data_IF_121387415001
#
_entry.id   IF_121387415001
#
_cell.length_a   1.000
_cell.length_b   1.000
_cell.length_c   1.000
_cell.angle_alpha   90.00
_cell.angle_beta   90.00
_cell.angle_gamma   90.00
#
_symmetry.space_group_name_H-M   'P 1'
#
loop_
_entity.id
_entity.type
_entity.pdbx_description
1 polymer ?
#
# COMPACT_ATOMS: atom_id res chain seq x y z
N UNK A 1 8.94 -50.98 -46.24
CA UNK A 1 9.94 -50.71 -45.11
C UNK A 1 10.35 -48.81 -45.28
N UNK A 2 9.92 -48.18 -46.43
CA UNK A 2 10.61 -47.10 -46.50
C UNK A 2 9.29 -46.03 -46.01
N UNK A 3 8.52 -46.31 -46.31
CA UNK A 3 7.01 -45.05 -45.40
C UNK A 3 7.31 -45.26 -44.12
N UNK A 4 7.74 -46.24 -43.38
CA UNK A 4 7.26 -46.17 -41.43
C UNK A 4 8.17 -45.39 -41.37
N UNK A 5 9.40 -45.34 -42.11
CA UNK A 5 10.92 -44.17 -41.23
C UNK A 5 10.28 -42.99 -41.46
N UNK A 6 9.66 -42.39 -42.39
CA UNK A 6 9.05 -40.75 -42.50
C UNK A 6 7.74 -40.43 -41.65
N UNK A 7 7.16 -41.40 -41.09
CA UNK A 7 6.46 -41.07 -39.75
C UNK A 7 7.10 -41.12 -38.58
N UNK A 8 7.78 -41.86 -38.18
CA UNK A 8 8.94 -41.87 -37.08
C UNK A 8 9.47 -40.49 -37.49
N UNK A 9 10.20 -39.57 -38.37
CA UNK A 9 10.60 -38.67 -38.22
C UNK A 9 9.72 -37.19 -37.88
N UNK A 10 8.76 -37.46 -38.18
CA UNK A 10 8.04 -35.92 -38.31
C UNK A 10 6.87 -35.99 -36.46
N UNK A 11 7.47 -37.13 -35.62
CA UNK A 11 7.48 -36.91 -34.12
C UNK A 11 8.05 -35.98 -33.44
N UNK A 12 9.59 -35.68 -33.83
CA UNK A 12 10.59 -34.91 -33.01
C UNK A 12 10.57 -33.10 -33.23
N UNK A 13 9.41 -33.07 -33.39
CA UNK A 13 9.36 -31.42 -33.59
C UNK A 13 8.76 -30.30 -33.13
N UNK A 14 7.93 -31.45 -31.81
CA UNK A 14 7.19 -30.17 -31.40
C UNK A 14 7.40 -30.92 -29.33
N UNK A 15 8.44 -30.13 -29.00
CA UNK A 15 8.86 -30.39 -27.87
C UNK A 15 9.66 -28.76 -27.73
N UNK A 16 9.46 -27.57 -28.32
CA UNK A 16 10.48 -26.36 -27.73
C UNK A 16 9.22 -25.16 -26.99
N UNK A 17 8.77 -25.76 -25.84
CA UNK A 17 8.52 -25.48 -24.73
C UNK A 17 10.26 -24.74 -24.13
N UNK A 18 10.84 -24.00 -24.33
CA UNK A 18 11.78 -23.10 -23.86
C UNK A 18 11.40 -22.84 -21.97
N UNK A 19 11.32 -23.87 -21.71
CA UNK A 19 11.40 -23.56 -19.70
C UNK A 19 12.74 -23.25 -19.83
N UNK A 20 12.04 -21.90 -19.16
CA UNK A 20 13.59 -21.09 -18.32
C UNK A 20 14.16 -22.15 -17.69
N UNK A 21 15.89 -21.98 -17.89
CA UNK A 21 16.43 -23.30 -17.25
C UNK A 21 16.65 -22.54 -15.67
N UNK A 22 16.55 -23.62 -15.08
CA UNK A 22 16.42 -23.77 -13.69
C UNK A 22 17.65 -22.82 -13.09
N UNK A 23 18.99 -22.96 -13.72
CA UNK A 23 19.69 -21.79 -13.34
C UNK A 23 19.44 -20.61 -13.36
N UNK A 24 19.15 -19.80 -14.65
CA UNK A 24 18.35 -18.67 -14.54
C UNK A 24 17.30 -18.26 -13.47
N UNK A 25 16.16 -19.23 -13.39
CA UNK A 25 15.45 -18.94 -12.57
C UNK A 25 15.79 -18.70 -10.94
N UNK A 26 16.78 -19.84 -11.10
CA UNK A 26 17.43 -19.83 -9.32
C UNK A 26 18.25 -18.14 -9.27
N UNK A 27 18.76 -18.00 -10.34
CA UNK A 27 20.09 -16.36 -10.08
C UNK A 27 18.86 -15.20 -10.34
N UNK A 28 17.75 -15.17 -11.00
CA UNK A 28 16.32 -14.36 -10.55
C UNK A 28 15.90 -14.06 -9.36
N UNK A 29 15.91 -15.45 -8.47
CA UNK A 29 15.15 -15.64 -7.27
C UNK A 29 16.09 -14.96 -6.46
N UNK A 30 17.77 -14.77 -6.34
CA UNK A 30 18.30 -15.09 -5.73
C UNK A 30 18.65 -13.15 -5.60
N UNK A 31 18.67 -12.47 -7.03
CA UNK A 31 19.01 -10.92 -7.25
C UNK A 31 17.64 -10.46 -7.05
N UNK A 32 16.44 -10.79 -6.62
CA UNK A 32 15.44 -10.37 -6.43
C UNK A 32 15.44 -10.50 -4.69
N UNK A 33 15.78 -11.33 -4.35
CA UNK A 33 15.50 -11.60 -2.61
C UNK A 33 17.27 -10.80 -2.15
N UNK A 34 18.44 -10.53 -2.77
CA UNK A 34 19.12 -9.21 -2.14
C UNK A 34 18.93 -7.99 -2.53
N UNK A 35 17.79 -7.67 -3.43
CA UNK A 35 17.30 -6.08 -3.69
C UNK A 35 18.32 -5.20 -4.39
N UNK A 36 19.08 -5.98 -4.77
CA UNK A 36 20.34 -5.53 -6.15
C UNK A 36 19.70 -4.77 -7.41
N UNK A 37 18.95 -4.29 -7.50
CA UNK A 37 18.19 -3.69 -8.59
C UNK A 37 19.46 -3.45 -9.99
N UNK A 38 19.98 -2.74 -9.55
CA UNK A 38 21.03 -2.83 -10.63
C UNK A 38 21.65 -3.94 -11.29
N UNK A 39 22.02 -4.98 -10.33
CA UNK A 39 22.26 -6.22 -10.70
C UNK A 39 21.13 -6.98 -11.45
N UNK A 40 20.04 -6.54 -10.84
CA UNK A 40 19.11 -7.58 -12.10
C UNK A 40 18.55 -7.18 -13.30
N UNK A 41 19.08 -5.38 -13.40
CA UNK A 41 18.78 -5.12 -14.80
C UNK A 41 19.94 -5.70 -15.51
N UNK A 42 20.98 -5.78 -15.03
CA UNK A 42 22.05 -6.43 -15.91
C UNK A 42 22.00 -7.90 -16.22
N UNK A 43 21.26 -8.48 -15.35
CA UNK A 43 20.43 -9.85 -15.74
C UNK A 43 19.54 -9.96 -16.31
N UNK A 44 18.77 -9.68 -16.44
CA UNK A 44 17.31 -9.36 -17.66
C UNK A 44 18.29 -8.73 -18.87
N UNK A 45 18.66 -7.37 -18.82
CA UNK A 45 19.20 -7.36 -20.52
C UNK A 45 20.03 -8.50 -21.18
N UNK A 46 21.21 -9.41 -20.17
CA UNK A 46 22.04 -10.10 -20.60
C UNK A 46 20.98 -11.53 -21.05
N UNK A 47 20.25 -11.60 -20.59
CA UNK A 47 19.01 -13.11 -20.85
C UNK A 47 18.09 -12.37 -22.36
N UNK A 48 17.55 -10.80 -22.51
CA UNK A 48 16.89 -10.46 -23.28
C UNK A 48 16.50 -11.70 -24.76
N UNK A 49 17.54 -12.01 -25.16
CA UNK A 49 17.70 -13.08 -26.52
C UNK A 49 17.10 -14.74 -26.03
N UNK A 50 17.56 -15.15 -25.01
CA UNK A 50 17.46 -16.45 -24.25
C UNK A 50 16.18 -16.77 -23.61
N UNK A 51 15.39 -15.35 -23.13
CA UNK A 51 14.37 -15.22 -22.31
C UNK A 51 13.12 -13.75 -22.79
N UNK A 52 12.87 -13.62 -23.60
CA UNK A 52 12.10 -12.60 -24.17
C UNK A 52 11.19 -12.33 -23.27
N UNK A 53 10.62 -12.93 -22.33
CA UNK A 53 9.55 -12.21 -21.60
C UNK A 53 10.55 -11.52 -20.15
N UNK A 54 11.78 -11.53 -20.34
CA UNK A 54 12.67 -10.77 -19.41
C UNK A 54 12.26 -9.28 -19.65
N UNK A 55 12.02 -8.86 -20.94
CA UNK A 55 11.71 -7.66 -21.28
C UNK A 55 10.48 -6.52 -20.69
N UNK A 56 9.75 -7.01 -20.23
CA UNK A 56 8.51 -6.72 -19.61
C UNK A 56 9.16 -6.79 -18.28
N UNK A 57 9.61 -7.53 -17.36
CA UNK A 57 10.12 -7.35 -16.22
C UNK A 57 11.29 -6.29 -16.07
N UNK A 58 12.08 -6.40 -17.04
CA UNK A 58 12.51 -5.17 -17.34
C UNK A 58 12.48 -3.79 -17.46
N UNK A 59 10.99 -3.94 -17.83
CA UNK A 59 10.23 -2.21 -17.87
C UNK A 59 9.94 -1.93 -16.90
N UNK A 60 9.64 -3.13 -15.89
CA UNK A 60 8.53 -3.27 -14.41
C UNK A 60 9.78 -2.36 -13.73
N UNK A 61 10.86 -3.27 -13.48
CA UNK A 61 11.93 -2.57 -13.16
C UNK A 61 12.18 -1.19 -12.56
N UNK A 62 12.83 -1.02 -13.72
CA UNK A 62 13.04 0.33 -14.80
C UNK A 62 12.03 1.66 -13.75
N UNK A 63 10.47 1.25 -13.95
CA UNK A 63 9.17 1.63 -13.34
C UNK A 63 9.32 1.63 -11.86
N UNK A 64 9.58 0.75 -11.53
CA UNK A 64 9.89 0.73 -10.06
C UNK A 64 10.91 1.54 -9.70
N UNK A 65 12.42 1.59 -9.93
CA UNK A 65 13.86 2.40 -10.11
C UNK A 65 13.37 3.91 -10.24
N UNK A 66 12.18 4.16 -10.90
CA UNK A 66 11.69 5.48 -11.28
C UNK A 66 12.56 6.42 -12.58
N UNK A 67 13.07 5.33 -13.23
CA UNK A 67 13.65 5.39 -14.63
C UNK A 67 12.79 5.27 -15.67
N UNK A 68 12.08 6.46 -15.36
CA UNK A 68 10.61 6.39 -16.72
C UNK A 68 11.46 6.77 -18.13
N UNK A 69 12.70 6.81 -18.04
CA UNK A 69 13.53 6.66 -19.73
C UNK A 69 13.67 5.82 -19.99
N UNK A 70 14.30 4.69 -19.57
CA UNK A 70 14.36 3.38 -19.70
C UNK A 70 13.50 2.39 -19.83
N UNK A 71 12.78 2.59 -18.58
CA UNK A 71 11.29 1.85 -19.18
C UNK A 71 10.43 2.31 -20.18
N UNK A 72 10.30 3.35 -20.60
CA UNK A 72 10.14 3.86 -22.21
C UNK A 72 10.54 3.29 -23.17
N UNK A 73 11.94 3.26 -22.99
CA UNK A 73 12.73 3.20 -24.32
C UNK A 73 12.44 1.64 -24.83
N UNK A 74 12.14 0.53 -23.39
CA UNK A 74 12.08 -1.04 -23.80
C UNK A 74 10.56 -0.66 -24.00
N UNK A 75 10.00 -0.14 -23.48
CA UNK A 75 8.34 -0.33 -24.11
C UNK A 75 8.35 0.17 -25.58
N UNK A 76 9.23 0.92 -26.29
CA UNK A 76 9.03 1.09 -27.73
C UNK A 76 9.50 0.04 -28.65
N UNK A 77 10.00 -1.02 -27.87
CA UNK A 77 10.31 -2.42 -28.35
C UNK A 77 9.60 -3.19 -28.77
N UNK A 78 8.27 -2.67 -28.02
CA UNK A 78 7.13 -3.97 -27.98
C UNK A 78 6.52 -4.34 -29.12
N UNK A 79 6.60 -5.29 -29.50
CA UNK A 79 6.01 -5.96 -30.88
C UNK A 79 4.08 -6.32 -30.81
N UNK A 80 3.60 -6.23 -31.51
CA UNK A 80 2.15 -6.41 -31.71
C UNK A 80 1.63 -7.88 -30.97
N UNK A 81 2.81 -8.84 -31.47
CA UNK A 81 2.73 -10.29 -30.52
C UNK A 81 2.84 -9.81 -29.05
N UNK A 82 3.65 -8.92 -28.89
CA UNK A 82 3.93 -8.50 -26.54
C UNK A 82 2.42 -7.83 -26.34
N UNK A 83 1.72 -7.02 -27.51
CA UNK A 83 0.77 -6.52 -27.07
C UNK A 83 -0.35 -7.71 -26.81
N UNK A 84 -0.25 -8.51 -26.86
CA UNK A 84 -1.73 -9.16 -27.28
C UNK A 84 -1.22 -10.01 -25.28
N UNK A 85 -0.06 -9.95 -24.72
CA UNK A 85 0.11 -10.73 -23.38
C UNK A 85 -0.12 -9.49 -22.50
N UNK A 86 -1.22 -10.39 -20.88
CA UNK A 86 -1.52 -8.95 -20.67
C UNK A 86 -0.43 -7.99 -19.77
N UNK A 87 0.32 -8.76 -19.31
CA UNK A 87 1.64 -8.14 -18.37
C UNK A 87 1.91 -6.84 -19.33
N UNK A 88 2.40 -6.78 -20.31
CA UNK A 88 3.01 -5.92 -21.52
C UNK A 88 2.07 -4.58 -21.25
N UNK A 89 0.76 -4.87 -21.62
CA UNK A 89 -0.24 -4.31 -21.26
C UNK A 89 -0.15 -3.48 -20.13
N UNK A 90 -0.37 -4.20 -19.00
CA UNK A 90 0.19 -3.59 -17.75
C UNK A 90 1.06 -2.68 -17.42
N UNK A 91 2.28 -3.35 -18.04
CA UNK A 91 3.47 -2.04 -18.00
C UNK A 91 3.49 -0.61 -18.54
N UNK A 92 2.90 -1.06 -19.67
CA UNK A 92 2.07 -0.11 -20.56
C UNK A 92 1.62 1.12 -19.69
N UNK A 93 0.31 0.45 -18.87
CA UNK A 93 -0.37 1.54 -18.20
C UNK A 93 0.20 2.01 -16.97
N UNK A 94 1.09 1.30 -16.33
CA UNK A 94 1.83 1.62 -15.32
C UNK A 94 2.98 3.00 -15.78
N UNK A 95 3.48 2.61 -17.01
CA UNK A 95 4.31 3.68 -17.57
C UNK A 95 3.69 5.03 -18.25
N UNK A 96 2.28 5.15 -18.55
CA UNK A 96 1.31 5.71 -18.78
C UNK A 96 0.96 6.73 -17.22
N UNK A 97 0.78 6.16 -16.21
CA UNK A 97 0.52 6.37 -14.83
C UNK A 97 1.74 6.94 -14.23
N UNK A 98 3.27 6.89 -14.62
CA UNK A 98 4.31 7.21 -13.71
C UNK A 98 4.46 8.68 -14.67
N UNK A 99 4.39 8.74 -15.89
CA UNK A 99 4.17 10.10 -17.31
C UNK A 99 2.86 10.51 -17.18
N UNK A 100 2.03 10.32 -15.26
CA UNK A 100 0.99 11.34 -15.52
C UNK A 100 0.09 11.41 -16.35
N UNK A 101 0.03 10.47 -17.40
CA UNK A 101 -1.03 10.32 -19.08
C UNK A 101 -2.16 9.65 -18.40
N UNK A 102 -2.85 10.03 -17.46
CA UNK A 102 -3.90 9.15 -16.48
C UNK A 102 -5.29 8.58 -17.77
N UNK A 103 -5.64 9.54 -18.78
CA UNK A 103 -6.42 8.54 -19.54
C UNK A 103 -5.83 7.53 -20.51
N UNK A 104 -4.68 7.50 -20.92
CA UNK A 104 -4.17 6.38 -21.54
C UNK A 104 -3.68 5.49 -20.71
N UNK A 105 -3.63 5.77 -19.22
CA UNK A 105 -3.25 4.77 -18.43
C UNK A 105 -4.74 3.79 -18.26
N UNK A 106 -5.80 4.70 -17.81
CA UNK A 106 -6.93 4.03 -17.82
C UNK A 106 -7.27 2.96 -18.90
N UNK A 107 -6.95 3.58 -20.24
CA UNK A 107 -7.32 2.92 -21.50
C UNK A 107 -6.54 1.62 -21.52
N UNK A 108 -5.17 1.69 -20.97
CA UNK A 108 -4.22 0.56 -21.10
C UNK A 108 -4.73 -0.58 -19.96
N UNK A 109 -5.14 0.00 -18.81
CA UNK A 109 -5.54 -0.85 -17.29
C UNK A 109 -7.29 -1.45 -18.05
N UNK A 110 -7.66 -0.59 -18.62
CA UNK A 110 -9.03 -1.33 -18.81
C UNK A 110 -8.60 -2.38 -20.30
N UNK A 111 -8.10 -2.01 -21.30
CA UNK A 111 -7.33 -3.67 -22.08
C UNK A 111 -6.50 -4.91 -21.68
N UNK A 112 -5.94 -4.21 -20.27
CA UNK A 112 -5.38 -5.08 -19.66
C UNK A 112 -6.16 -6.23 -18.80
N UNK A 113 -7.10 -5.70 -18.40
CA UNK A 113 -8.63 -6.24 -17.74
C UNK A 113 -9.46 -7.35 -18.76
N UNK A 114 -9.74 -7.02 -20.30
CA UNK A 114 -10.16 -7.27 -21.25
C UNK A 114 -9.23 -8.52 -22.10
N UNK A 115 -7.92 -8.27 -21.63
CA UNK A 115 -7.23 -9.34 -22.25
C UNK A 115 -6.75 -10.47 -21.43
N UNK A 116 -7.36 -10.82 -19.98
CA UNK A 116 -7.38 -11.53 -19.02
C UNK A 116 -6.76 -11.33 -17.92
N UNK A 117 -5.70 -10.06 -17.82
CA UNK A 117 -4.82 -9.26 -16.52
C UNK A 117 -5.83 -9.78 -15.16
N UNK A 118 -4.71 -9.74 -14.28
CA UNK A 118 -5.19 -9.90 -12.93
C UNK A 118 -6.37 -8.61 -12.31
N UNK A 119 -7.22 -8.94 -11.78
CA UNK A 119 -8.65 -7.76 -11.94
C UNK A 119 -7.73 -7.35 -9.91
N UNK A 120 -7.37 -7.61 -9.23
CA UNK A 120 -6.70 -7.21 -8.32
C UNK A 120 -5.75 -6.05 -8.62
N UNK A 121 -4.68 -6.59 -9.59
CA UNK A 121 -3.94 -5.54 -10.17
C UNK A 121 -4.49 -4.15 -11.11
N UNK A 122 -5.54 -4.52 -11.57
CA UNK A 122 -6.12 -3.65 -12.61
C UNK A 122 -6.82 -2.77 -11.39
N UNK A 123 -7.64 -2.94 -10.59
CA UNK A 123 -8.22 -2.20 -9.71
C UNK A 123 -7.21 -1.55 -8.80
N UNK A 124 -5.80 -1.83 -8.11
CA UNK A 124 -5.03 -1.01 -8.09
C UNK A 124 -4.15 0.15 -8.23
N UNK A 125 -4.32 0.03 -9.51
CA UNK A 125 -3.80 0.71 -10.64
C UNK A 125 -4.75 1.79 -10.95
N UNK A 126 -6.09 1.49 -11.37
CA UNK A 126 -6.65 2.09 -11.63
C UNK A 126 -7.05 3.31 -10.62
N UNK A 127 -7.23 3.07 -9.38
CA UNK A 127 -7.34 3.29 -7.70
C UNK A 127 -6.43 4.18 -7.59
N UNK A 128 -5.24 4.01 -8.03
CA UNK A 128 -3.91 4.91 -8.17
C UNK A 128 -3.86 6.21 -8.69
N UNK A 129 -4.48 6.24 -9.95
CA UNK A 129 -5.25 7.09 -10.66
C UNK A 129 -5.93 7.98 -10.47
N UNK A 130 -7.19 7.15 -9.87
CA UNK A 130 -8.02 8.59 -9.33
C UNK A 130 -7.71 9.37 -8.10
N UNK A 131 -6.72 8.39 -7.57
CA UNK A 131 -6.00 8.99 -6.53
C UNK A 131 -5.51 10.52 -6.86
N UNK A 132 -4.82 10.43 -8.38
CA UNK A 132 -3.89 11.34 -8.29
C UNK A 132 -5.30 12.49 -9.15
N UNK A 133 -6.10 12.11 -9.44
CA UNK A 133 -7.00 12.79 -10.19
C UNK A 133 -7.87 13.33 -9.19
N UNK A 134 -7.87 13.37 -7.99
CA UNK A 134 -8.14 13.99 -6.61
C UNK A 134 -9.83 13.09 -6.56
N UNK A 135 -10.05 12.57 -6.91
CA UNK A 135 -11.46 11.44 -7.46
C UNK A 135 -10.98 10.43 -6.10
N UNK A 136 -11.11 10.94 -5.21
CA UNK A 136 -10.87 9.93 -3.76
C UNK A 136 -11.48 9.20 -3.30
N UNK A 137 -13.49 9.27 -3.24
CA UNK A 137 -13.95 8.21 -3.23
C UNK A 137 -13.89 7.41 -4.49
N UNK A 138 -13.99 7.86 -5.30
CA UNK A 138 -13.78 6.61 -6.56
C UNK A 138 -12.07 5.63 -6.43
N UNK A 139 -11.15 6.18 -5.88
CA UNK A 139 -10.20 5.88 -5.56
C UNK A 139 -10.09 4.27 -4.50
N UNK A 140 -10.82 5.13 -3.39
CA UNK A 140 -11.17 4.39 -2.32
C UNK A 140 -11.86 3.03 -2.48
N UNK A 141 -12.76 2.91 -3.49
CA UNK A 141 -13.79 1.80 -3.97
C UNK A 141 -12.87 1.06 -4.52
N UNK A 142 -12.02 1.56 -5.82
CA UNK A 142 -11.30 0.15 -6.59
C UNK A 142 -10.31 -0.06 -5.25
N UNK A 143 -9.79 0.34 -4.49
CA UNK A 143 -8.47 -0.36 -3.37
C UNK A 143 -9.77 -1.40 -3.18
N UNK A 144 -10.78 -0.65 -2.59
CA UNK A 144 -11.80 -1.97 -1.79
C UNK A 144 -11.96 -3.38 -2.78
N UNK A 145 -11.89 -3.17 -4.32
CA UNK A 145 -12.15 -3.85 -5.01
C UNK A 145 -11.18 -4.83 -5.08
N UNK A 146 -10.11 -4.38 -5.44
CA UNK A 146 -8.66 -4.89 -5.28
C UNK A 146 -8.50 -6.02 -4.12
N UNK A 147 -8.80 -5.48 -2.99
CA UNK A 147 -8.63 -6.32 -1.94
C UNK A 147 -9.68 -7.35 -1.90
N UNK A 148 -10.96 -6.96 -2.73
CA UNK A 148 -12.45 -8.24 -2.59
C UNK A 148 -11.41 -9.41 -3.94
N UNK A 149 -11.03 -8.68 -4.91
CA UNK A 149 -10.18 -9.54 -5.88
C UNK A 149 -8.79 -10.07 -5.98
N UNK A 150 -8.69 -9.97 -4.16
CA UNK A 150 -7.32 -10.96 -3.72
C UNK A 150 -5.81 -10.02 -3.47
N UNK A 151 -6.34 -8.90 -3.62
CA UNK A 151 -4.82 -8.10 -3.61
C UNK A 151 -4.51 -8.09 -1.86
N UNK A 152 -3.73 -7.99 -1.50
CA UNK A 152 -3.21 -7.55 -0.11
C UNK A 152 -3.71 -6.75 1.06
N UNK A 153 -4.21 -7.02 2.26
CA UNK A 153 -4.55 -5.34 3.08
C UNK A 153 -3.25 -4.88 2.68
N UNK A 154 -2.12 -5.07 3.00
CA UNK A 154 -0.89 -4.16 2.87
C UNK A 154 -1.11 -3.05 1.70
N UNK A 155 -1.17 -3.77 0.30
CA UNK A 155 -1.08 -2.97 -0.49
C UNK A 155 -2.24 -2.15 -0.83
N UNK A 156 -3.78 -2.37 -0.62
CA UNK A 156 -4.66 -1.98 -0.78
C UNK A 156 -5.06 -0.94 0.52
N UNK A 157 -4.96 -1.78 1.82
CA UNK A 157 -4.97 -0.77 2.92
C UNK A 157 -3.84 0.46 2.91
N UNK A 158 -2.44 0.74 2.73
CA UNK A 158 -1.74 1.36 2.97
C UNK A 158 -2.10 2.55 1.22
N UNK A 159 -2.60 1.94 0.38
CA UNK A 159 -3.14 3.36 -0.77
C UNK A 159 -4.29 3.62 -0.12
N UNK A 160 -5.65 3.08 0.73
CA UNK A 160 -6.72 3.64 1.09
C UNK A 160 -6.16 4.98 1.97
N UNK A 161 -5.16 4.67 2.70
CA UNK A 161 -4.32 5.26 3.92
C UNK A 161 -3.81 6.58 3.25
N UNK A 162 -3.35 6.52 2.59
CA UNK A 162 -2.66 7.39 1.28
C UNK A 162 -4.03 8.53 0.82
N UNK A 163 -4.67 7.88 0.38
CA UNK A 163 -5.39 8.57 -0.19
C UNK A 163 -6.47 9.19 0.95
N UNK A 164 -6.37 8.65 2.81
CA UNK A 164 -7.18 9.63 3.55
C UNK A 164 -6.18 11.01 4.01
N UNK A 165 -4.74 10.54 4.09
CA UNK A 165 -3.46 11.35 4.07
C UNK A 165 -3.86 12.87 3.36
N UNK A 166 -4.12 12.56 1.76
CA UNK A 166 -4.53 13.45 0.66
C UNK A 166 -5.87 14.55 0.99
N UNK A 167 -6.76 13.61 1.55
CA UNK A 167 -8.08 14.32 2.12
C UNK A 167 -7.74 14.82 3.50
N UNK A 168 -6.15 14.95 4.38
CA UNK A 168 -6.54 15.37 5.32
C UNK A 168 -6.96 14.98 6.66
N UNK A 169 -7.63 13.80 6.45
CA UNK A 169 -8.22 12.54 7.06
C UNK A 169 -6.81 11.82 8.00
N UNK A 170 -6.37 12.31 8.79
CA UNK A 170 -5.25 11.32 9.39
C UNK A 170 -5.49 10.69 10.44
N UNK A 171 -6.75 10.95 11.01
CA UNK A 171 -6.96 10.22 12.15
C UNK A 171 -7.38 8.93 11.48
N UNK A 172 -8.43 8.64 10.46
CA UNK A 172 -8.18 7.41 9.78
C UNK A 172 -7.08 6.58 9.09
N UNK A 173 -6.61 7.53 8.53
CA UNK A 173 -5.31 7.08 7.71
C UNK A 173 -4.52 6.57 9.54
N UNK A 174 -3.99 7.08 10.22
CA UNK A 174 -3.51 6.45 11.39
C UNK A 174 -4.01 4.83 11.72
N UNK A 175 -5.38 4.93 11.89
CA UNK A 175 -6.18 3.80 12.42
C UNK A 175 -5.98 2.45 11.24
N UNK A 176 -6.26 2.86 9.99
CA UNK A 176 -5.65 2.25 9.19
C UNK A 176 -3.88 1.22 8.67
N UNK A 177 -3.13 2.77 9.00
CA UNK A 177 -1.39 2.08 8.95
C UNK A 177 -1.27 1.34 10.20
N UNK A 178 -1.87 1.99 11.38
CA UNK A 178 -1.17 0.96 12.66
C UNK A 178 -1.44 0.12 13.02
N UNK A 179 -2.77 -0.64 11.93
CA UNK A 179 -2.94 -2.30 11.79
C UNK A 179 -2.09 -2.71 11.25
N UNK A 180 -1.96 -2.17 10.27
CA UNK A 180 -1.00 -2.74 8.89
C UNK A 180 0.46 -2.76 9.51
N UNK A 181 0.36 -2.10 10.62
CA UNK A 181 1.87 -2.01 11.17
C UNK A 181 2.41 -2.93 12.45
N UNK A 182 1.05 -3.09 12.90
CA UNK A 182 1.08 -4.41 13.73
C UNK A 182 1.23 -5.55 13.12
N UNK A 183 1.21 -5.87 11.99
CA UNK A 183 0.52 -7.04 11.54
C UNK A 183 2.45 -7.01 10.95
N UNK A 184 2.91 -5.97 9.79
CA UNK A 184 4.19 -6.06 9.55
C UNK A 184 4.98 -4.81 10.10
N UNK A 185 5.75 -4.68 11.26
CA UNK A 185 6.70 -3.39 11.33
C UNK A 185 7.97 -3.17 10.32
N UNK A 186 8.54 -4.24 9.98
CA UNK A 186 9.14 -3.97 8.77
C UNK A 186 8.65 -3.35 7.63
N UNK A 187 7.67 -3.21 7.19
CA UNK A 187 7.55 -2.47 6.30
C UNK A 187 7.60 -0.70 6.27
N UNK A 188 8.62 -0.58 5.56
CA UNK A 188 9.33 1.02 5.09
C UNK A 188 8.12 1.52 5.29
N UNK A 189 6.99 1.78 4.25
CA UNK A 189 6.04 2.31 3.53
C UNK A 189 5.24 2.24 4.75
N UNK A 190 4.60 1.87 4.75
CA UNK A 190 3.71 1.45 6.18
C UNK A 190 3.97 2.20 7.27
N UNK A 191 5.16 2.04 7.76
CA UNK A 191 5.87 2.97 9.12
C UNK A 191 5.58 4.35 8.79
N UNK A 192 6.09 4.87 7.58
CA UNK A 192 6.66 6.08 6.80
C UNK A 192 5.60 7.04 7.33
N UNK A 193 4.03 6.43 6.45
CA UNK A 193 2.81 6.48 6.03
C UNK A 193 2.08 7.02 7.64
N UNK A 194 2.45 5.66 8.70
CA UNK A 194 2.50 6.04 9.97
C UNK A 194 2.57 7.04 11.28
N UNK A 195 4.04 7.48 10.68
CA UNK A 195 4.71 8.18 11.37
C UNK A 195 3.98 9.48 11.34
N UNK A 196 3.89 10.20 9.82
CA UNK A 196 3.32 11.00 9.37
C UNK A 196 1.79 11.76 9.78
N UNK A 197 0.96 10.38 9.39
CA UNK A 197 -0.38 10.18 10.05
C UNK A 197 -0.75 10.73 11.40
N UNK A 198 0.21 10.32 12.42
CA UNK A 198 0.51 9.84 13.62
C UNK A 198 0.44 11.50 14.58
N UNK A 199 1.20 12.22 14.10
CA UNK A 199 2.20 13.34 14.01
C UNK A 199 1.08 14.55 13.66
N UNK A 200 0.31 14.42 12.89
CA UNK A 200 -0.65 15.03 11.73
C UNK A 200 -1.92 14.80 12.69
N UNK A 201 -2.60 13.72 13.45
CA UNK A 201 -3.79 13.40 14.39
C UNK A 201 -3.31 13.78 15.31
N UNK A 202 -2.44 14.20 15.44
CA UNK A 202 -2.05 14.42 17.07
C UNK A 202 -2.20 13.16 18.33
N UNK A 203 -1.33 12.01 17.59
CA UNK A 203 -0.81 10.65 18.15
C UNK A 203 0.77 11.06 17.96
N UNK A 204 1.43 11.96 18.71
CA UNK A 204 2.81 11.61 18.89
C UNK A 204 3.42 10.00 19.75
N UNK A 205 2.11 10.30 20.56
CA UNK A 205 3.03 8.65 21.09
C UNK A 205 2.60 7.49 19.68
N UNK A 206 2.06 7.26 18.73
CA UNK A 206 2.21 5.96 17.95
C UNK A 206 3.41 6.86 17.27
N UNK A 207 3.69 7.32 16.77
CA UNK A 207 5.29 8.05 16.04
C UNK A 207 6.34 7.67 16.32
N UNK A 208 5.94 7.85 18.15
CA UNK A 208 7.39 7.57 18.81
C UNK A 208 7.83 6.18 18.79
N UNK A 209 6.87 5.45 19.25
CA UNK A 209 6.70 3.92 18.96
C UNK A 209 7.21 3.34 18.10
N UNK A 210 6.53 3.72 16.69
CA UNK A 210 7.29 3.32 15.39
C UNK A 210 9.00 4.01 15.12
N UNK A 211 9.09 5.19 15.81
CA UNK A 211 10.35 5.05 15.81
C UNK A 211 11.53 4.80 16.31
N UNK A 212 11.02 4.44 17.82
CA UNK A 212 12.06 3.40 18.98
C UNK A 212 12.03 2.45 18.44
N UNK A 213 11.58 1.45 17.23
CA UNK A 213 11.60 0.43 16.93
C UNK A 213 12.49 0.19 16.02
N UNK A 214 13.12 1.47 15.49
CA UNK A 214 14.65 1.60 14.36
C UNK A 214 15.45 2.42 15.20
N UNK A 215 15.34 3.41 15.71
CA UNK A 215 16.93 3.48 16.29
C UNK A 215 16.86 3.76 17.83
N UNK A 216 16.29 3.49 19.28
CA UNK A 216 15.96 3.47 19.85
C UNK A 216 15.54 4.57 20.44
N UNK A 217 15.27 4.91 21.50
CA UNK A 217 14.65 6.10 22.66
C UNK A 217 15.04 7.11 22.45
N UNK A 218 16.53 7.50 22.62
CA UNK A 218 16.94 9.02 22.22
C UNK A 218 17.06 9.73 20.96
N UNK A 219 17.37 8.75 20.13
CA UNK A 219 17.45 8.81 18.59
C UNK A 219 15.80 9.70 18.17
N UNK A 220 14.72 8.51 18.50
CA UNK A 220 13.55 8.54 18.19
C UNK A 220 13.04 9.73 18.66
N UNK A 221 13.20 10.42 19.68
CA UNK A 221 12.45 11.94 20.52
C UNK A 221 13.22 13.27 20.07
N UNK A 222 14.51 12.60 19.58
CA UNK A 222 15.35 13.88 18.54
C UNK A 222 14.72 14.03 17.58
N UNK A 223 14.02 12.87 17.03
CA UNK A 223 13.45 12.91 15.61
C UNK A 223 12.11 13.17 15.19
N UNK A 224 11.12 13.04 16.44
CA UNK A 224 9.63 13.00 16.53
C UNK A 224 9.61 14.36 16.77
N UNK A 225 10.57 15.44 17.73
CA UNK A 225 10.43 16.66 18.08
C UNK A 225 10.83 17.48 17.10
N UNK A 226 11.51 17.10 15.97
CA UNK A 226 12.08 17.78 14.61
C UNK A 226 10.59 17.66 14.06
N UNK A 227 9.97 16.56 13.55
CA UNK A 227 8.75 16.23 12.77
C UNK A 227 7.68 17.33 13.61
N UNK A 228 7.60 17.16 14.42
CA UNK A 228 6.36 18.36 15.07
C UNK A 228 6.82 19.63 15.21
N UNK A 229 8.02 20.50 15.35
CA UNK A 229 8.70 21.44 14.60
C UNK A 229 8.03 21.61 13.49
N UNK A 230 8.61 20.76 12.67
CA UNK A 230 8.10 21.23 11.45
C UNK A 230 6.45 21.25 10.63
N UNK A 231 5.41 20.23 11.25
CA UNK A 231 4.00 20.42 11.42
C UNK A 231 3.73 21.42 12.16
N UNK A 232 4.13 21.95 13.04
CA UNK A 232 3.99 23.28 13.79
C UNK A 232 4.42 24.67 12.85
N UNK A 233 4.99 24.57 12.25
CA UNK A 233 5.49 25.57 11.63
C UNK A 233 4.57 25.73 10.12
N UNK A 234 3.96 24.41 9.83
CA UNK A 234 3.34 24.63 8.68
C UNK A 234 1.99 25.16 8.88
N UNK A 235 1.35 25.19 9.82
CA UNK A 235 0.21 25.61 10.64
C UNK A 235 0.39 27.05 10.78
N UNK A 236 1.27 27.18 11.43
CA UNK A 236 1.77 29.08 11.65
C UNK A 236 1.69 29.24 10.43
N UNK A 237 2.26 29.14 9.35
CA UNK A 237 2.10 29.86 8.35
C UNK A 237 1.08 30.05 7.11
N UNK A 238 -0.26 30.27 8.09
CA UNK A 238 -1.59 30.38 7.12
C UNK A 238 -1.74 29.75 6.09
N UNK A 239 -2.01 28.97 5.57
CA UNK A 239 -2.99 28.62 4.08
C UNK A 239 -2.12 28.71 3.02
N UNK A 240 -1.07 27.74 2.86
CA UNK A 240 -0.78 26.61 1.95
C UNK A 240 -0.72 25.50 2.65
N UNK A 241 -1.61 24.58 3.01
CA UNK A 241 -0.79 23.13 2.62
C UNK A 241 0.20 22.85 2.47
N UNK A 242 1.53 22.72 2.83
CA UNK A 242 2.10 21.75 2.56
C UNK A 242 1.63 20.46 2.02
N UNK A 243 1.67 20.06 0.76
CA UNK A 243 1.08 18.57 0.78
C UNK A 243 2.34 17.76 1.36
N UNK A 244 1.89 16.21 2.30
CA UNK A 244 2.62 15.25 2.64
C UNK A 244 3.10 15.28 1.45
N UNK A 245 4.72 15.08 1.23
CA UNK A 245 4.85 13.99 0.39
C UNK A 245 4.88 12.87 0.65
N UNK A 246 3.39 12.76 0.35
CA UNK A 246 3.52 11.07 0.50
C UNK A 246 4.41 9.83 -0.13
N UNK A 247 4.61 9.34 0.46
CA UNK A 247 5.99 8.03 -0.17
C UNK A 247 5.81 7.54 -1.19
N UNK A 248 5.95 7.86 -2.57
CA UNK A 248 5.25 7.57 -3.15
C UNK A 248 5.66 5.86 -3.53
N UNK A 249 5.18 5.25 -3.79
CA UNK A 249 5.57 3.73 -4.29
C UNK A 249 6.40 3.34 -5.09
N UNK A 250 8.17 3.86 -4.19
CA UNK A 250 8.85 2.96 -5.01
C UNK A 250 9.55 2.37 -4.18
N UNK A 251 9.82 0.74 -4.10
CA UNK A 251 11.03 -0.33 -3.94
C UNK A 251 12.19 0.18 -3.79
N UNK A 252 12.46 1.66 -2.91
CA UNK A 252 14.09 1.37 -2.89
C UNK A 252 14.33 2.36 -2.16
N UNK A 253 15.34 2.41 -0.94
CA UNK A 253 16.38 2.81 -0.30
C UNK A 253 16.49 3.55 0.61
N UNK A 254 17.06 2.24 1.54
CA UNK A 254 17.77 3.07 2.87
C UNK A 254 18.58 4.30 2.54
N UNK A 255 18.06 5.48 2.48
CA UNK A 255 18.92 6.83 2.71
C UNK A 255 17.98 8.08 2.69
N UNK A 256 17.39 8.65 3.87
CA UNK A 256 16.63 9.50 4.25
C UNK A 256 17.99 10.82 3.97
N UNK A 257 17.95 11.40 2.89
CA UNK A 257 18.29 12.86 2.60
C UNK A 257 17.26 13.71 2.52
N UNK A 258 16.74 14.72 3.21
CA UNK A 258 16.30 15.90 2.87
C UNK A 258 16.89 16.57 1.99
N UNK A 259 16.02 16.68 0.78
CA UNK A 259 16.17 17.61 -0.75
C UNK A 259 15.14 18.80 -0.10
N UNK A 260 15.63 19.87 0.15
CA UNK A 260 15.11 21.45 -0.47
C UNK A 260 14.50 21.35 -1.57
N UNK A 261 13.81 22.26 -2.12
CA UNK A 261 12.80 21.80 -3.02
C UNK A 261 12.86 23.35 -3.40
N UNK A 262 12.81 24.04 -4.66
CA UNK A 262 13.44 25.30 -5.57
C UNK A 262 11.89 25.59 -5.64
N UNK A 263 10.94 26.98 -5.86
CA UNK A 263 10.13 27.06 -6.32
C UNK A 263 9.93 26.94 -8.22
N UNK A 264 8.96 26.46 -8.66
CA UNK A 264 8.81 27.06 -10.11
C UNK A 264 6.88 27.15 -9.73
N UNK A 265 6.44 28.60 -10.13
CA UNK A 265 5.08 28.77 -10.32
C UNK A 265 4.49 29.05 -11.69
N UNK A 266 3.63 28.46 -11.70
CA UNK A 266 2.64 28.83 -12.95
C UNK A 266 1.23 29.76 -12.66
N UNK A 267 1.05 30.66 -13.41
CA UNK A 267 0.14 32.04 -13.84
C UNK A 267 -1.14 30.89 -13.29
N UNK A 268 -2.39 31.88 -12.88
CA UNK A 268 -3.56 31.09 -13.02
C UNK A 268 -4.56 31.93 -13.70
N UNK A 269 -5.49 31.68 -14.62
CA UNK A 269 -6.30 32.45 -15.25
C UNK A 269 -7.84 31.92 -14.59
N UNK A 270 -8.86 32.76 -14.15
CA UNK A 270 -9.94 32.21 -13.66
C UNK A 270 -11.11 32.39 -15.02
N UNK A 271 -11.90 31.14 -14.82
CA UNK A 271 -13.25 31.13 -15.11
C UNK A 271 -13.97 30.65 -13.61
N UNK A 272 -15.06 31.79 -14.21
CA UNK A 272 -16.16 31.03 -12.70
C UNK A 272 -17.19 30.98 -13.43
N UNK A 273 -18.00 29.21 -13.14
CA UNK A 273 -19.27 29.36 -13.14
C UNK A 273 -20.45 28.90 -11.66
N UNK A 274 -21.03 30.04 -10.93
CA UNK A 274 -21.97 29.64 -10.38
C UNK A 274 -22.77 28.13 -10.71
N UNK A 275 -22.96 27.35 -9.57
CA UNK A 275 -23.99 26.47 -9.54
C UNK A 275 -24.61 26.47 -7.83
N UNK A 276 -25.77 26.33 -7.57
CA UNK A 276 -26.60 27.21 -6.41
C UNK A 276 -26.34 25.40 -4.98
N UNK A 277 -26.46 27.04 -4.02
CA UNK A 277 -26.42 25.92 -2.84
C UNK A 277 -27.47 24.25 -2.49
N UNK A 278 -27.29 23.89 -2.46
CA UNK A 278 -28.02 22.85 -1.12
C UNK A 278 -27.36 23.06 0.44
N UNK A 279 -28.63 23.20 1.50
CA UNK A 279 -28.04 23.34 2.68
C UNK A 279 -27.93 22.14 3.32
N UNK A 280 -26.86 21.90 3.49
CA UNK A 280 -26.11 21.35 4.68
C UNK A 280 -27.00 21.00 6.34
N UNK A 281 -27.51 20.07 6.56
CA UNK A 281 -28.01 19.28 8.14
C UNK A 281 -26.45 19.54 9.00
N UNK A 282 -26.74 20.55 10.19
CA UNK A 282 -25.80 20.17 11.01
C UNK A 282 -26.03 19.61 12.06
N UNK A 283 -24.91 18.15 12.35
CA UNK A 283 -24.82 18.01 13.55
C UNK A 283 -23.34 18.23 14.48
N UNK A 284 -22.97 19.13 14.62
CA UNK A 284 -21.71 19.75 15.18
C UNK A 284 -21.81 18.76 16.76
N UNK A 285 -21.00 17.81 16.41
CA UNK A 285 -20.32 17.29 17.65
C UNK A 285 -18.91 18.47 18.21
N UNK A 286 -19.05 19.21 19.39
CA UNK A 286 -18.03 20.40 19.76
C UNK A 286 -17.13 19.28 20.30
N UNK A 287 -16.00 19.65 18.89
CA UNK A 287 -14.42 18.88 20.10
C UNK A 287 -13.84 19.81 20.65
N UNK A 288 -14.22 20.39 21.66
CA UNK A 288 -13.59 20.97 22.87
C UNK A 288 -12.39 20.26 23.85
N UNK A 289 -11.39 20.09 23.28
CA UNK A 289 -9.71 19.99 24.23
C UNK A 289 -9.04 19.36 23.32
N UNK A 290 -9.18 20.02 22.40
CA UNK A 290 -7.60 19.84 21.51
C UNK A 290 -6.11 20.46 22.15
N UNK A 291 -5.34 20.16 22.64
CA UNK A 291 -4.22 20.76 23.39
C UNK A 291 -3.38 21.34 22.08
N UNK A 292 -3.02 22.55 21.77
CA UNK A 292 -1.42 22.86 20.54
C UNK A 292 -0.91 21.40 20.63
N UNK A 293 -0.52 20.95 19.77
CA UNK A 293 0.74 20.33 19.52
C UNK A 293 2.16 20.97 20.22
N UNK A 294 1.89 22.25 19.72
CA UNK A 294 3.36 23.75 20.37
C UNK A 294 3.04 23.45 21.54
N UNK A 295 2.67 22.53 22.85
CA UNK A 295 2.56 22.73 23.90
C UNK A 295 3.04 21.32 24.27
N UNK A 296 3.18 19.92 23.30
CA UNK A 296 3.61 18.92 24.04
C UNK A 296 4.58 18.91 24.29
N UNK A 297 5.13 18.44 25.45
CA UNK A 297 6.44 17.58 26.02
C UNK A 297 6.49 15.99 26.05
N UNK A 298 7.69 16.22 24.84
CA UNK A 298 7.27 15.01 24.04
C UNK A 298 8.37 13.66 24.94
N UNK A 299 9.15 14.57 25.83
CA UNK A 299 9.57 13.67 26.89
C UNK A 299 8.62 12.92 28.03
N UNK A 300 7.85 13.57 28.42
CA UNK A 300 6.17 13.21 28.69
C UNK A 300 5.33 12.10 28.46
N UNK A 301 5.44 12.00 26.85
CA UNK A 301 4.60 11.37 26.15
C UNK A 301 4.19 9.81 27.12
N UNK A 302 3.08 9.31 27.86
CA UNK A 302 2.72 8.37 28.42
C UNK A 302 1.53 7.68 27.40
N UNK A 303 1.26 6.92 27.31
CA UNK A 303 -0.25 5.95 26.68
C UNK A 303 -1.44 6.81 27.21
N UNK A 304 -2.47 7.16 27.13
CA UNK A 304 -3.36 8.14 27.89
C UNK A 304 -4.66 7.15 28.02
N UNK A 305 -4.41 5.99 28.63
CA UNK A 305 -5.60 5.42 29.24
C UNK A 305 -5.21 4.11 28.91
N UNK A 306 -5.48 2.73 29.52
CA UNK A 306 -5.28 1.70 29.35
C UNK A 306 -5.55 0.93 28.17
N UNK A 307 -4.61 0.39 27.97
CA UNK A 307 -4.65 0.34 26.19
C UNK A 307 -5.39 -1.04 25.31
N UNK A 308 -6.44 -1.04 25.43
CA UNK A 308 -7.14 -2.69 25.02
C UNK A 308 -6.90 -2.87 23.77
N UNK A 309 -5.78 -4.06 23.51
CA UNK A 309 -5.39 -4.98 22.28
C UNK A 309 -6.71 -6.09 22.55
N UNK A 310 -6.75 -6.82 21.02
CA UNK A 310 -6.92 -8.01 20.49
C UNK A 310 -6.30 -8.42 19.43
N UNK A 311 -6.79 -9.59 19.34
CA UNK A 311 -6.27 -10.61 17.89
C UNK A 311 -7.43 -10.34 16.55
N UNK A 312 -6.89 -9.70 15.93
CA UNK A 312 -7.72 -9.73 14.44
C UNK A 312 -7.45 -11.33 13.77
N UNK A 313 -8.27 -12.20 13.51
CA UNK A 313 -8.26 -13.85 13.05
C UNK A 313 -8.74 -13.68 12.24
N UNK A 314 -10.02 -12.16 11.23
CA UNK A 314 -10.58 -12.44 10.70
C UNK A 314 -10.95 -11.05 9.86
N UNK A 315 -11.23 -10.70 8.52
CA UNK A 315 -11.50 -9.80 8.24
C UNK A 315 -12.62 -10.33 6.91
N UNK A 316 -13.47 -9.84 6.66
CA UNK A 316 -14.68 -10.46 5.61
C UNK A 316 -15.67 -9.31 5.20
N UNK A 317 -15.69 -9.30 3.65
CA UNK A 317 -16.68 -8.66 3.06
C UNK A 317 -18.03 -9.38 2.95
N UNK A 318 -18.24 -10.61 2.97
CA UNK A 318 -19.24 -11.69 2.87
C UNK A 318 -19.54 -11.87 4.11
N UNK A 319 -21.04 -12.25 4.36
CA UNK A 319 -21.23 -12.64 5.61
C UNK A 319 -21.05 -13.95 6.40
N UNK A 320 -20.15 -14.39 7.03
CA UNK A 320 -18.79 -14.99 7.60
C UNK A 320 -19.96 -16.38 8.43
N UNK A 321 -19.52 -17.74 7.86
CA UNK A 321 -20.82 -18.88 8.24
C UNK A 321 -20.80 -19.13 9.43
N UNK A 322 -21.91 -19.27 10.37
CA UNK A 322 -21.62 -19.71 12.02
C UNK A 322 -21.17 -20.34 12.33
N UNK A 323 -20.94 -21.65 11.55
CA UNK A 323 -19.63 -22.73 12.00
C UNK A 323 -18.56 -21.95 12.23
N UNK A 324 -18.06 -21.28 11.69
CA UNK A 324 -16.90 -21.04 12.01
C UNK A 324 -16.83 -19.37 13.02
N UNK A 325 -17.82 -18.71 13.39
CA UNK A 325 -18.34 -17.90 14.82
C UNK A 325 -17.98 -19.20 15.83
N UNK A 326 -18.80 -20.11 15.66
CA UNK A 326 -18.52 -21.22 16.63
C UNK A 326 -17.86 -21.83 17.34
N UNK A 327 -16.86 -22.51 15.94
CA UNK A 327 -15.73 -22.42 16.45
C UNK A 327 -14.51 -21.44 17.11
N UNK A 328 -14.82 -20.40 16.23
CA UNK A 328 -13.77 -19.65 17.28
C UNK A 328 -14.22 -18.87 18.39
N UNK A 329 -15.15 -19.27 18.81
CA UNK A 329 -16.16 -18.71 20.28
C UNK A 329 -15.83 -20.15 21.20
N UNK A 330 -16.28 -21.42 20.51
CA UNK A 330 -15.80 -22.49 21.39
C UNK A 330 -14.21 -22.63 22.03
N UNK A 331 -13.27 -22.46 20.93
CA UNK A 331 -11.78 -22.35 21.19
C UNK A 331 -11.34 -21.44 21.90
N UNK A 332 -11.79 -20.08 21.70
CA UNK A 332 -10.68 -18.90 22.00
C UNK A 332 -11.99 -17.36 23.16
N UNK A 333 -13.25 -18.04 23.16
CA UNK A 333 -14.09 -17.23 23.89
C UNK A 333 -14.45 -16.25 23.33
N UNK A 334 -14.49 -15.32 23.80
CA UNK A 334 -16.05 -14.08 23.25
C UNK A 334 -14.93 -13.85 22.03
N UNK A 335 -15.75 -13.20 20.88
CA UNK A 335 -16.02 -13.06 19.25
C UNK A 335 -16.30 -11.43 19.61
N UNK A 336 -15.46 -10.29 19.28
CA UNK A 336 -15.88 -8.97 19.32
C UNK A 336 -15.26 -9.06 17.76
N UNK A 337 -16.73 -7.80 16.86
CA UNK A 337 -16.19 -7.40 15.45
C UNK A 337 -16.66 -5.77 15.50
N UNK A 338 -16.01 -5.02 14.65
CA UNK A 338 -16.03 -3.99 14.09
C UNK A 338 -16.03 -3.98 12.07
N UNK A 339 -16.69 -3.18 11.99
CA UNK A 339 -16.78 -2.06 10.67
C UNK A 339 -15.59 -1.42 10.57
N UNK A 340 -15.22 -1.41 9.02
CA UNK A 340 -14.09 -0.64 8.89
C UNK A 340 -14.08 -0.50 7.20
N UNK A 341 -14.73 0.66 6.55
CA UNK A 341 -14.95 0.67 4.82
C UNK A 341 -16.36 -0.74 5.56
N UNK A 342 -15.99 -1.39 3.72
CA UNK A 342 -16.92 -3.07 3.61
C UNK A 342 -16.73 -3.97 4.45
N UNK A 343 -15.74 -3.96 5.35
CA UNK A 343 -14.99 -4.82 5.92
C UNK A 343 -15.47 -5.60 7.40
N UNK A 344 -15.95 -6.09 7.77
CA UNK A 344 -16.34 -6.42 9.00
C UNK A 344 -15.18 -7.51 9.41
N UNK A 345 -14.55 -6.86 10.73
CA UNK A 345 -13.64 -7.49 11.34
C UNK A 345 -13.75 -8.55 12.25
N UNK A 346 -13.29 -9.30 12.66
CA UNK A 346 -13.57 -10.40 13.84
C UNK A 346 -12.05 -10.86 14.57
N UNK A 347 -12.43 -10.28 16.45
CA UNK A 347 -11.24 -10.36 16.83
C UNK A 347 -11.65 -11.31 17.95
N UNK A 348 -10.53 -11.72 18.75
CA UNK A 348 -10.53 -12.56 19.70
C UNK A 348 -9.56 -12.07 20.89
N UNK A 349 -9.78 -12.71 21.94
CA UNK A 349 -8.97 -12.19 23.64
C UNK A 349 -9.04 -10.54 23.72
N UNK A 350 -8.93 -10.32 24.88
CA UNK A 350 -8.76 -9.38 25.62
C UNK A 350 -7.38 -8.79 26.61
N UNK A 351 -6.77 -7.85 25.79
CA UNK A 351 -5.40 -7.60 26.27
C UNK A 351 -5.19 -6.38 26.92
N UNK A 352 -4.52 -5.74 28.23
CA UNK A 352 -3.92 -4.50 28.60
C UNK A 352 -2.92 -4.08 28.05
N UNK A 353 -2.23 -5.31 27.80
CA UNK A 353 -0.81 -5.36 27.67
C UNK A 353 -0.45 -5.60 25.81
N UNK A 354 0.54 -5.40 25.39
CA UNK A 354 0.85 -5.70 24.11
C UNK A 354 1.44 -6.48 23.56
N UNK A 355 2.77 -7.03 24.40
CA UNK A 355 2.99 -8.38 24.56
C UNK A 355 2.54 -9.37 25.39
N UNK A 356 1.66 -9.48 25.99
CA UNK A 356 0.68 -10.25 26.09
C UNK A 356 -0.04 -10.94 25.27
N UNK A 357 -0.52 -9.71 24.51
CA UNK A 357 -1.23 -10.13 23.56
C UNK A 357 -0.41 -10.40 21.99
N UNK A 358 0.72 -10.32 22.32
CA UNK A 358 1.82 -11.19 20.96
C UNK A 358 2.05 -12.55 21.79
N UNK A 359 2.24 -12.52 23.27
CA UNK A 359 2.64 -14.05 23.29
C UNK A 359 1.24 -15.17 22.92
N UNK A 360 -0.10 -14.22 23.52
CA UNK A 360 -0.81 -15.00 23.03
C UNK A 360 -0.61 -15.27 21.33
N UNK A 361 -1.18 -13.96 20.43
CA UNK A 361 -1.10 -14.36 18.83
C UNK A 361 0.02 -15.44 18.70
N UNK A 362 1.26 -15.53 19.23
CA UNK A 362 2.55 -16.64 18.97
C UNK A 362 1.57 -18.04 19.77
N UNK A 363 0.60 -18.30 20.14
CA UNK A 363 0.40 -19.51 20.75
C UNK A 363 -1.16 -19.85 19.84
N UNK A 364 -1.07 -18.66 18.89
CA UNK A 364 -2.66 -19.15 17.53
C UNK A 364 -1.72 -19.93 16.57
N UNK A 365 -2.25 -20.85 15.98
CA UNK A 365 -2.10 -21.45 14.64
C UNK A 365 -3.20 -20.60 13.72
N UNK A 366 -3.16 -19.60 13.67
CA UNK A 366 -4.25 -19.06 12.78
C UNK A 366 -3.33 -17.99 11.92
N UNK A 367 -3.52 -18.41 10.34
CA UNK A 367 -2.75 -17.58 9.85
C UNK A 367 -3.11 -16.31 9.11
N UNK A 368 -2.50 -15.20 9.45
CA UNK A 368 -2.65 -13.83 8.76
C UNK A 368 -3.52 -13.01 9.93
N UNK A 369 -3.60 -13.54 11.27
CA UNK A 369 -3.72 -13.18 12.32
C UNK A 369 -3.02 -11.77 13.42
N UNK A 370 -3.48 -11.32 14.00
CA UNK A 370 -2.64 -10.01 14.25
C UNK A 370 -3.25 -9.10 15.60
N UNK A 371 -2.27 -8.43 16.06
CA UNK A 371 -2.66 -8.02 17.41
C UNK A 371 -3.32 -6.56 17.09
N UNK A 372 -4.12 -6.15 17.34
CA UNK A 372 -5.25 -4.43 16.88
C UNK A 372 -5.39 -3.97 18.60
N UNK A 373 -5.15 -2.53 18.19
CA UNK A 373 -5.37 -1.07 19.44
C UNK A 373 -6.88 -1.31 19.35
N UNK A 374 -7.90 -1.60 20.11
CA UNK A 374 -8.85 -1.62 20.02
C UNK A 374 -9.64 -0.35 20.89
N UNK A 375 -9.00 0.15 21.82
CA UNK A 375 -8.95 1.56 23.05
C UNK A 375 -10.34 2.19 22.42
N UNK A 376 -9.97 2.61 21.30
CA UNK A 376 -11.38 3.91 20.32
C UNK A 376 -11.83 2.91 19.26
N UNK A 377 -12.02 1.80 19.18
CA UNK A 377 -12.93 0.99 18.36
C UNK A 377 -14.78 1.21 18.86
N UNK A 378 -15.39 1.16 18.13
CA UNK A 378 -16.92 0.44 18.46
C UNK A 378 -17.12 -0.80 17.85
N UNK A 379 -16.79 -1.49 18.40
CA UNK A 379 -17.00 -3.17 18.53
C UNK A 379 -18.52 -4.11 18.98
N UNK A 380 -18.90 -4.56 18.81
CA UNK A 380 -19.96 -5.78 19.05
C UNK A 380 -19.48 -6.71 19.38
N UNK A 381 -20.12 -6.99 20.50
CA UNK A 381 -19.78 -9.08 21.05
C UNK A 381 -20.50 -9.64 20.04
N UNK A 382 -20.44 -10.72 19.55
CA UNK A 382 -20.78 -11.66 18.96
C UNK A 382 -21.59 -12.74 19.64
#
# INVERSE_FOLDING_TARGET
MAKWIIKLMILFWIVGCSSISSELQTKERLLLSSGENQQLVEFYKGNLAEVPSYKVKLVNLYLDMGDIKSAELYTNTYTAKDLDEPDYIYSLANLNYKKKRYDSALQESEKFLDEGGDEAAYHLLVGKIYAQRKEYETAIQHFEESRKSGASDREAGNNIAVVYLLQNRYVEATEILYDLYVAMPSDAKVRSNLIISSVQSNRPDIALEVLKHEKGEEDARKQLAALMKTVNKGKNKGKKAVQPQVAQINKDTTRATVVQTAQVTPKAQEETKKVEQAKPVNNVVTANNVVPVSKLDVNNLKPKAPSLYRIQVLASYKAVPNDYLNFLKANYGTVYSYTHGLWKRYCIGEFTDIEEAKAFLNSLNIKGAFVVDYTKKRYVEL
#
